data_IF_914297072114
#
_entry.id   IF_914297072114
#
_cell.length_a   1.000
_cell.length_b   1.000
_cell.length_c   1.000
_cell.angle_alpha   90.00
_cell.angle_beta   90.00
_cell.angle_gamma   90.00
#
_symmetry.space_group_name_H-M   'P 1'
#
loop_
_entity.id
_entity.type
_entity.pdbx_description
1 polymer ?
#
# COMPACT_ATOMS: atom_id res chain seq x y z
N UNK A 1 38.01 -43.04 8.82
CA UNK A 1 38.75 -43.08 9.59
C UNK A 1 37.30 -43.67 10.97
N UNK A 2 37.50 -44.76 11.21
CA UNK A 2 36.78 -45.75 12.12
C UNK A 2 37.80 -46.19 13.50
N UNK A 3 37.25 -45.83 14.88
CA UNK A 3 38.16 -45.49 15.97
C UNK A 3 37.27 -46.80 16.42
N UNK A 4 37.74 -48.07 17.05
CA UNK A 4 37.59 -49.15 17.53
C UNK A 4 37.60 -48.74 19.21
N UNK A 5 36.35 -48.92 19.57
CA UNK A 5 35.94 -49.09 21.51
C UNK A 5 37.11 -50.38 22.21
N UNK A 6 37.81 -49.98 22.99
CA UNK A 6 38.25 -51.16 23.89
C UNK A 6 37.56 -51.58 24.71
N UNK A 7 37.87 -52.78 24.72
CA UNK A 7 37.72 -54.26 25.64
C UNK A 7 38.12 -53.92 27.13
N UNK A 8 37.50 -54.14 27.99
CA UNK A 8 38.14 -54.36 29.10
C UNK A 8 38.45 -55.70 29.76
N UNK A 9 39.74 -55.57 30.31
CA UNK A 9 40.51 -57.19 30.55
C UNK A 9 39.47 -57.87 31.78
N UNK A 10 39.70 -59.52 31.80
CA UNK A 10 38.93 -60.34 32.85
C UNK A 10 40.49 -60.23 33.80
N UNK A 11 39.86 -60.02 35.18
CA UNK A 11 40.58 -59.72 35.94
C UNK A 11 40.44 -61.25 37.24
N UNK A 12 41.09 -62.69 36.95
CA UNK A 12 41.26 -63.42 37.96
C UNK A 12 40.60 -63.32 39.29
N UNK A 13 39.95 -64.52 39.53
CA UNK A 13 39.78 -65.27 40.93
C UNK A 13 40.73 -65.84 42.06
N UNK A 14 40.41 -65.50 43.22
CA UNK A 14 41.23 -66.28 43.68
C UNK A 14 40.18 -67.16 44.82
N UNK A 15 40.33 -68.83 44.38
CA UNK A 15 40.11 -69.97 44.82
C UNK A 15 40.41 -69.88 46.65
N UNK A 16 38.86 -70.25 47.43
CA UNK A 16 39.13 -69.97 48.94
C UNK A 16 38.18 -70.60 49.56
N UNK A 17 38.03 -72.36 49.46
CA UNK A 17 37.32 -73.11 49.67
C UNK A 17 37.02 -72.96 51.65
N UNK A 18 36.62 -72.93 52.17
CA UNK A 18 36.48 -73.26 53.98
C UNK A 18 35.09 -73.55 53.59
N UNK A 19 34.59 -75.23 53.62
CA UNK A 19 33.56 -75.30 54.24
C UNK A 19 33.29 -75.14 55.71
N UNK A 20 31.76 -74.47 56.04
CA UNK A 20 31.39 -73.97 57.33
C UNK A 20 30.26 -74.59 57.42
N UNK A 21 29.62 -75.53 57.58
CA UNK A 21 28.32 -76.18 57.79
C UNK A 21 27.33 -75.16 58.74
N UNK A 22 26.52 -74.49 58.49
CA UNK A 22 25.36 -73.40 58.64
C UNK A 22 24.27 -73.51 57.86
N UNK A 23 23.06 -74.68 58.26
CA UNK A 23 21.60 -74.42 57.65
C UNK A 23 21.16 -72.67 57.89
N UNK A 24 21.39 -71.83 57.09
CA UNK A 24 20.68 -70.68 57.20
C UNK A 24 19.40 -70.63 56.01
N UNK A 25 18.18 -70.79 56.44
CA UNK A 25 17.60 -70.50 55.53
C UNK A 25 17.74 -69.18 55.01
N UNK A 26 17.21 -69.22 53.14
CA UNK A 26 17.63 -68.42 52.43
C UNK A 26 15.91 -67.95 52.90
N UNK A 27 15.63 -66.55 53.48
CA UNK A 27 14.51 -65.98 53.60
C UNK A 27 14.68 -64.97 52.49
N UNK A 28 14.42 -65.06 51.47
CA UNK A 28 13.34 -64.09 50.40
C UNK A 28 14.39 -63.49 49.50
N UNK A 29 14.23 -63.70 48.44
CA UNK A 29 14.70 -62.69 47.57
C UNK A 29 14.64 -61.63 47.51
N UNK A 30 14.94 -60.34 47.44
CA UNK A 30 14.55 -58.90 47.32
C UNK A 30 13.53 -58.29 46.42
N UNK A 31 12.28 -58.80 46.85
CA UNK A 31 11.14 -58.64 45.30
C UNK A 31 12.13 -57.16 44.26
N UNK A 32 11.97 -57.59 42.89
CA UNK A 32 12.57 -56.82 42.08
C UNK A 32 10.99 -56.03 41.85
N UNK A 33 11.09 -54.78 42.47
CA UNK A 33 10.02 -54.14 42.48
C UNK A 33 9.90 -53.23 40.83
N UNK A 34 9.27 -53.89 40.41
CA UNK A 34 8.88 -53.76 38.59
C UNK A 34 8.35 -52.38 39.33
N UNK A 35 8.79 -50.89 38.83
CA UNK A 35 7.90 -49.53 39.30
C UNK A 35 7.12 -49.51 38.01
N UNK A 36 6.05 -50.10 38.80
CA UNK A 36 4.60 -50.43 37.46
C UNK A 36 4.56 -48.92 37.55
N UNK A 37 4.91 -47.95 36.03
CA UNK A 37 4.19 -46.68 36.35
C UNK A 37 2.50 -47.01 35.94
N UNK A 38 1.84 -46.40 36.89
CA UNK A 38 0.17 -46.80 37.20
C UNK A 38 -0.42 -45.90 35.82
N UNK A 39 -0.66 -46.61 34.85
CA UNK A 39 -1.97 -45.68 33.69
C UNK A 39 -2.46 -44.85 34.34
N UNK A 40 -2.69 -44.59 35.73
CA UNK A 40 -3.14 -43.26 36.07
C UNK A 40 -2.36 -41.94 36.06
N UNK A 41 -1.26 -42.13 36.65
CA UNK A 41 0.10 -41.25 36.23
C UNK A 41 0.28 -40.52 35.17
N UNK A 42 0.18 -41.56 34.30
CA UNK A 42 0.38 -41.38 32.59
C UNK A 42 -0.53 -40.49 32.08
N UNK A 43 -2.00 -40.83 32.32
CA UNK A 43 -3.35 -39.90 32.32
C UNK A 43 -3.17 -38.65 32.56
N UNK A 44 -3.00 -38.50 33.98
CA UNK A 44 -2.94 -37.30 34.76
C UNK A 44 -1.94 -36.08 33.79
N UNK A 45 -0.42 -36.24 33.41
CA UNK A 45 0.44 -35.84 32.69
C UNK A 45 -0.01 -35.68 31.12
N UNK A 46 -0.74 -36.63 30.84
CA UNK A 46 -1.49 -36.74 28.86
C UNK A 46 -2.68 -34.99 29.61
N UNK A 47 -3.34 -35.68 30.01
CA UNK A 47 -3.92 -34.65 30.69
C UNK A 47 -3.69 -33.17 30.52
N UNK A 48 -2.56 -32.72 31.10
CA UNK A 48 -2.46 -31.64 31.56
C UNK A 48 -1.75 -30.96 30.29
N UNK A 49 -0.46 -31.93 29.21
CA UNK A 49 -0.09 -31.78 28.37
C UNK A 49 -0.89 -31.46 27.17
N UNK A 50 -2.37 -31.71 27.06
CA UNK A 50 -3.98 -31.84 26.55
C UNK A 50 -3.86 -30.40 26.55
N UNK A 51 -4.27 -30.11 27.89
CA UNK A 51 -4.69 -28.77 28.74
C UNK A 51 -3.95 -27.41 27.64
N UNK A 52 -2.70 -27.85 28.22
CA UNK A 52 -1.34 -26.68 27.24
C UNK A 52 -1.26 -26.97 26.31
N UNK A 53 -1.86 -27.64 25.60
CA UNK A 53 -1.80 -27.66 23.78
C UNK A 53 -3.11 -27.47 23.29
N UNK A 54 -4.48 -27.49 24.02
CA UNK A 54 -5.52 -27.29 23.60
C UNK A 54 -5.32 -25.22 23.31
N UNK A 55 -5.22 -24.56 24.21
CA UNK A 55 -4.88 -23.22 23.58
C UNK A 55 -4.00 -22.75 21.93
N UNK A 56 -3.20 -23.67 21.99
CA UNK A 56 -2.42 -23.85 21.02
C UNK A 56 -2.81 -23.80 19.84
N UNK A 57 -3.69 -25.19 19.70
CA UNK A 57 -4.26 -25.85 18.31
C UNK A 57 -5.59 -24.72 18.40
N UNK A 58 -6.26 -23.99 19.22
CA UNK A 58 -7.15 -23.38 19.14
C UNK A 58 -6.86 -21.84 18.53
N UNK A 59 -5.59 -21.54 18.74
CA UNK A 59 -4.90 -20.24 18.51
C UNK A 59 -5.32 -20.70 16.90
N UNK A 60 -4.47 -22.12 16.27
CA UNK A 60 -3.70 -22.09 15.18
C UNK A 60 -5.22 -22.09 14.28
N UNK A 61 -6.23 -22.98 14.81
CA UNK A 61 -7.56 -22.79 13.50
C UNK A 61 -7.84 -21.57 13.89
N UNK A 62 -7.90 -20.57 14.80
CA UNK A 62 -8.42 -19.57 14.23
C UNK A 62 -7.41 -18.19 13.54
N UNK A 63 -6.58 -18.76 13.31
CA UNK A 63 -5.45 -18.46 12.37
C UNK A 63 -5.69 -18.34 11.13
N UNK A 64 -5.77 -20.19 10.85
CA UNK A 64 -6.31 -20.63 9.75
C UNK A 64 -7.70 -20.38 8.72
N UNK A 65 -8.54 -19.87 10.02
CA UNK A 65 -9.69 -19.65 9.62
C UNK A 65 -10.20 -18.29 8.97
N UNK A 66 -9.27 -17.24 9.71
CA UNK A 66 -8.87 -15.87 9.63
C UNK A 66 -8.30 -15.66 7.70
N UNK A 67 -7.08 -16.68 7.60
CA UNK A 67 -6.28 -16.10 6.68
C UNK A 67 -7.62 -16.81 5.26
N UNK A 68 -8.05 -17.79 5.65
CA UNK A 68 -9.70 -18.38 4.83
C UNK A 68 -10.39 -17.75 4.87
N UNK A 69 -10.81 -16.58 5.89
CA UNK A 69 -11.63 -15.55 5.49
C UNK A 69 -11.10 -14.68 4.66
N UNK A 70 -9.87 -13.96 4.72
CA UNK A 70 -9.45 -12.52 3.89
C UNK A 70 -9.07 -12.98 2.56
N UNK A 71 -8.86 -14.17 2.51
CA UNK A 71 -8.70 -14.65 0.60
C UNK A 71 -10.42 -14.84 -0.05
N UNK A 72 -11.03 -15.35 0.77
CA UNK A 72 -12.41 -15.20 -0.03
C UNK A 72 -12.88 -13.56 0.19
N UNK A 73 -12.80 -12.52 0.96
CA UNK A 73 -12.83 -11.28 1.10
C UNK A 73 -11.83 -10.56 -0.09
N UNK A 74 -10.80 -11.00 0.22
CA UNK A 74 -9.66 -10.46 -1.11
C UNK A 74 -10.52 -10.35 -2.46
N UNK A 75 -10.82 -11.61 -2.78
CA UNK A 75 -11.14 -12.15 -4.22
C UNK A 75 -12.64 -11.32 -4.00
N UNK A 76 -13.60 -11.45 -3.55
CA UNK A 76 -14.95 -10.58 -3.45
C UNK A 76 -14.43 -9.19 -3.86
N UNK A 77 -13.61 -8.69 -3.54
CA UNK A 77 -12.98 -7.09 -3.98
C UNK A 77 -12.77 -6.67 -5.13
N UNK A 78 -11.78 -7.77 -5.85
CA UNK A 78 -11.11 -8.42 -6.99
C UNK A 78 -12.47 -8.29 -7.69
N UNK A 79 -13.26 -8.99 -7.64
CA UNK A 79 -14.32 -9.27 -8.58
C UNK A 79 -15.73 -7.81 -9.10
N UNK A 80 -15.51 -6.84 -7.28
CA UNK A 80 -16.84 -6.34 -7.76
C UNK A 80 -15.82 -5.05 -8.26
N UNK A 81 -14.36 -4.84 -7.89
CA UNK A 81 -14.00 -3.88 -9.13
C UNK A 81 -14.41 -4.16 -10.42
N UNK A 82 -13.97 -5.55 -11.05
CA UNK A 82 -13.67 -5.90 -12.42
C UNK A 82 -15.20 -5.42 -12.76
N UNK A 83 -16.27 -6.25 -11.50
CA UNK A 83 -17.83 -6.04 -12.48
C UNK A 83 -18.04 -4.39 -12.41
N UNK A 84 -17.35 -3.83 -11.69
CA UNK A 84 -17.87 -2.25 -12.40
C UNK A 84 -19.15 -1.80 -10.36
N UNK A 85 -18.42 -2.55 -9.73
CA UNK A 85 -18.91 -2.63 -8.15
C UNK A 85 -17.77 -2.00 -7.03
N UNK A 86 -17.68 -0.79 -7.59
CA UNK A 86 -16.27 -0.14 -6.62
C UNK A 86 -17.16 0.08 -5.42
N UNK A 87 -18.15 0.62 -4.61
CA UNK A 87 -18.22 0.57 -3.36
C UNK A 87 -18.02 -0.44 -2.58
N UNK A 88 -18.89 -1.80 -3.09
CA UNK A 88 -18.29 -2.97 -3.02
C UNK A 88 -16.88 -3.63 -2.21
N UNK A 89 -16.21 -3.44 -3.55
CA UNK A 89 -14.99 -3.64 -3.85
C UNK A 89 -14.17 -2.65 -2.79
N UNK A 90 -14.33 -1.47 -2.17
CA UNK A 90 -13.65 -0.25 -1.95
C UNK A 90 -14.30 -0.91 -0.12
N UNK A 91 -15.43 -1.08 0.07
CA UNK A 91 -15.76 -1.66 1.93
C UNK A 91 -15.22 -3.18 1.85
N UNK A 92 -15.27 -4.09 1.08
CA UNK A 92 -14.76 -5.25 1.07
C UNK A 92 -13.20 -5.66 1.37
N UNK A 93 -12.53 -4.23 0.80
CA UNK A 93 -11.05 -3.41 1.09
C UNK A 93 -10.78 -3.44 2.35
N UNK A 94 -11.35 -2.11 3.06
CA UNK A 94 -11.53 -1.85 4.40
C UNK A 94 -11.45 -2.63 5.01
N UNK A 95 -12.22 -3.79 5.00
CA UNK A 95 -12.62 -5.01 5.83
C UNK A 95 -11.42 -5.85 6.20
N UNK A 96 -10.79 -5.78 5.36
CA UNK A 96 -9.19 -6.19 5.08
C UNK A 96 -7.87 -5.79 5.72
N UNK A 97 -8.68 -4.30 6.25
CA UNK A 97 -7.18 -3.47 6.80
C UNK A 97 -7.63 -3.96 7.81
N UNK A 98 -8.39 -4.34 8.72
CA UNK A 98 -8.73 -5.19 10.12
C UNK A 98 -8.09 -6.48 10.40
N UNK A 99 -6.69 -6.33 10.90
CA UNK A 99 -5.24 -7.28 11.32
C UNK A 99 -4.75 -7.67 10.18
N UNK A 100 -4.84 -6.68 9.27
CA UNK A 100 -3.58 -6.63 8.13
C UNK A 100 -2.46 -6.77 7.89
N UNK A 101 -2.05 -7.93 8.89
CA UNK A 101 -0.37 -8.64 9.31
C UNK A 101 0.21 -9.26 8.25
N UNK A 102 -0.59 -10.36 7.29
CA UNK A 102 0.51 -11.02 6.62
C UNK A 102 0.74 -10.38 4.90
N UNK A 103 -0.15 -9.70 4.65
CA UNK A 103 0.41 -8.40 2.99
C UNK A 103 -0.32 -7.03 3.44
N UNK A 104 0.40 -6.08 4.27
CA UNK A 104 -0.31 -4.80 4.36
C UNK A 104 -0.34 -4.14 3.62
N UNK A 105 0.10 -4.35 2.53
CA UNK A 105 0.10 -3.82 1.33
C UNK A 105 -1.06 -3.71 0.53
N UNK A 106 -1.87 -4.96 0.18
CA UNK A 106 -3.19 -5.58 -0.67
C UNK A 106 -4.29 -4.74 -0.57
N UNK A 107 -4.87 -4.55 0.89
CA UNK A 107 -5.73 -4.15 1.38
C UNK A 107 -5.57 -2.49 0.65
N UNK A 108 -4.38 -1.96 0.68
CA UNK A 108 -4.44 -0.40 -0.09
C UNK A 108 -4.52 -0.88 -1.41
N UNK A 109 -3.97 -1.40 -2.14
CA UNK A 109 -3.40 -1.80 -3.06
C UNK A 109 -4.66 -1.75 -3.85
N UNK A 110 -5.58 -2.45 -3.40
CA UNK A 110 -7.20 -3.14 -4.26
C UNK A 110 -8.09 -1.54 -4.11
N UNK A 111 -8.41 -0.94 -2.35
CA UNK A 111 -8.62 -0.06 -2.17
C UNK A 111 -8.71 1.42 -3.34
N UNK A 112 -7.34 1.69 -3.36
CA UNK A 112 -6.90 2.39 -3.84
C UNK A 112 -7.25 2.31 -5.32
N UNK A 113 -7.19 0.94 -5.58
CA UNK A 113 -7.02 0.92 -7.66
C UNK A 113 -8.44 0.79 -7.62
N UNK A 114 -9.66 0.55 -6.83
CA UNK A 114 -11.36 0.63 -6.99
C UNK A 114 -11.49 1.77 -7.08
N UNK A 115 -10.83 2.80 -5.91
CA UNK A 115 -11.14 4.72 -5.62
C UNK A 115 -10.20 5.38 -7.28
N UNK A 116 -9.40 4.85 -7.60
CA UNK A 116 -9.20 5.63 -9.47
C UNK A 116 -10.29 4.97 -10.45
N UNK A 117 -10.93 4.04 -10.20
CA UNK A 117 -11.66 3.43 -10.90
C UNK A 117 -13.19 4.19 -10.75
N UNK A 118 -13.42 4.67 -9.45
CA UNK A 118 -14.42 4.84 -9.15
C UNK A 118 -14.31 6.73 -9.90
N UNK A 119 -12.89 7.42 -10.27
CA UNK A 119 -12.80 8.54 -10.21
C UNK A 119 -12.63 9.47 -8.82
N UNK A 120 -12.57 8.70 -7.51
CA UNK A 120 -12.05 9.36 -6.12
C UNK A 120 -10.57 9.12 -5.91
N UNK A 121 -9.63 10.00 -7.11
CA UNK A 121 -8.44 10.14 -7.35
C UNK A 121 -7.56 11.09 -6.09
N UNK A 122 -8.42 11.26 -4.96
CA UNK A 122 -8.03 12.06 -4.16
C UNK A 122 -7.41 10.76 -2.80
N UNK A 123 -8.71 9.94 -2.57
CA UNK A 123 -8.68 8.57 -1.70
C UNK A 123 -7.68 7.36 -2.64
N UNK A 124 -7.50 7.54 -3.88
CA UNK A 124 -6.55 6.51 -4.49
C UNK A 124 -5.31 7.04 -4.67
N UNK A 125 -4.95 8.12 -4.43
CA UNK A 125 -3.44 7.93 -4.37
C UNK A 125 -2.69 8.04 -2.79
N UNK A 126 -3.67 8.23 -1.91
CA UNK A 126 -3.47 8.32 -0.91
C UNK A 126 -3.32 6.62 0.30
N UNK A 127 -4.14 5.67 -0.61
CA UNK A 127 -4.10 4.68 -0.77
C UNK A 127 -2.99 3.76 -1.09
N UNK A 128 -3.09 4.48 -2.67
CA UNK A 128 -1.58 3.69 -3.48
C UNK A 128 -0.47 4.04 -3.34
N UNK A 129 -0.35 5.08 -2.59
CA UNK A 129 0.92 5.52 -1.78
C UNK A 129 1.51 4.97 -0.71
N UNK A 130 0.55 4.30 0.34
CA UNK A 130 0.68 3.86 1.45
C UNK A 130 0.97 2.24 0.97
N UNK A 131 0.38 1.72 -0.16
CA UNK A 131 0.79 0.42 -0.71
C UNK A 131 2.10 0.46 -1.11
N UNK A 132 2.75 1.50 -2.10
CA UNK A 132 3.55 1.25 -2.71
C UNK A 132 4.78 1.45 -1.19
N UNK A 133 4.25 1.63 0.15
CA UNK A 133 5.67 2.11 0.94
C UNK A 133 5.66 0.28 1.48
N UNK A 134 4.67 -0.10 1.31
CA UNK A 134 4.13 -1.57 2.11
C UNK A 134 4.77 -2.81 0.82
N UNK A 135 4.69 -2.69 -0.28
CA UNK A 135 4.85 -3.62 -1.24
C UNK A 135 5.91 -4.15 -0.88
N UNK A 136 5.70 -5.75 -1.05
CA UNK A 136 7.52 -6.06 -1.80
C UNK A 136 8.24 -5.60 -3.19
N UNK A 137 9.63 -5.73 -3.39
CA UNK A 137 9.45 -5.48 -4.70
C UNK A 137 9.49 -6.13 -6.15
N UNK A 138 9.18 -7.20 -5.91
CA UNK A 138 8.41 -7.89 -6.89
C UNK A 138 6.65 -7.16 -7.26
N UNK A 139 6.21 -6.39 -6.50
CA UNK A 139 5.01 -6.07 -6.66
C UNK A 139 5.05 -4.61 -6.59
N UNK A 140 5.77 -4.01 -6.36
CA UNK A 140 6.12 -2.41 -6.67
C UNK A 140 5.99 -1.56 -7.09
N UNK A 141 6.19 -2.45 -9.09
CA UNK A 141 5.95 -1.78 -10.45
C UNK A 141 4.31 -1.40 -10.46
N UNK A 142 3.79 -2.87 -10.19
CA UNK A 142 2.00 -2.76 -10.28
C UNK A 142 1.56 -1.98 -9.83
N UNK A 143 2.03 -1.33 -8.69
CA UNK A 143 1.23 -0.65 -7.44
C UNK A 143 1.25 1.30 -8.14
N UNK A 144 3.02 0.54 -8.82
CA UNK A 144 3.63 2.67 -9.27
C UNK A 144 2.74 2.47 -10.44
N UNK A 145 2.31 1.79 -11.43
CA UNK A 145 1.66 1.70 -12.50
C UNK A 145 -0.12 2.66 -12.47
N UNK A 146 -0.64 1.85 -11.23
CA UNK A 146 -1.59 2.31 -10.73
C UNK A 146 -1.69 3.89 -9.86
N UNK A 147 -1.03 4.22 -9.24
CA UNK A 147 -0.55 5.39 -8.86
C UNK A 147 -0.05 6.37 -9.40
N UNK A 148 0.93 6.04 -10.38
CA UNK A 148 1.11 7.06 -11.23
C UNK A 148 -0.14 7.32 -12.28
N UNK A 149 -1.17 6.31 -12.51
CA UNK A 149 -2.67 6.79 -13.03
C UNK A 149 -3.43 7.43 -12.68
N UNK A 150 -3.57 7.10 -11.23
CA UNK A 150 -4.37 8.22 -10.21
C UNK A 150 -4.34 9.42 -10.58
N UNK A 151 -2.38 10.07 -10.24
CA UNK A 151 -2.20 11.19 -10.24
C UNK A 151 -2.06 11.61 -11.66
N UNK A 152 -1.58 11.24 -13.07
CA UNK A 152 -1.91 11.18 -13.89
C UNK A 152 -3.75 12.10 -14.37
N UNK A 153 -4.72 11.37 -13.74
CA UNK A 153 -5.90 11.83 -14.07
C UNK A 153 -6.42 12.62 -12.72
N UNK A 154 -5.94 12.88 -11.84
CA UNK A 154 -5.95 13.97 -11.09
C UNK A 154 -5.53 15.06 -11.44
N UNK A 155 -4.69 15.15 -12.32
CA UNK A 155 -4.04 16.26 -13.06
C UNK A 155 -4.82 16.88 -14.46
N UNK A 156 -5.52 15.62 -15.04
CA UNK A 156 -6.29 15.59 -16.35
C UNK A 156 -7.69 16.61 -15.55
N UNK A 157 -8.26 16.17 -14.15
CA UNK A 157 -9.75 17.02 -13.73
C UNK A 157 -8.58 18.72 -13.18
N UNK A 158 -7.56 18.70 -12.52
CA UNK A 158 -7.39 20.22 -12.58
C UNK A 158 -7.05 20.86 -13.95
N UNK A 159 -6.56 20.61 -14.77
CA UNK A 159 -6.20 20.93 -16.01
C UNK A 159 -7.74 21.29 -16.81
N UNK A 160 -8.42 20.53 -16.79
CA UNK A 160 -10.00 20.71 -17.04
C UNK A 160 -10.66 21.83 -16.35
N UNK A 161 -10.34 21.79 -15.02
CA UNK A 161 -11.09 23.16 -14.24
C UNK A 161 -9.87 24.37 -14.42
N UNK A 162 -9.06 24.42 -15.38
CA UNK A 162 -8.21 25.74 -15.24
C UNK A 162 -7.54 25.82 -14.06
N UNK A 163 -6.82 24.95 -13.54
CA UNK A 163 -6.04 25.19 -12.31
C UNK A 163 -4.80 24.57 -13.04
N UNK A 164 -3.94 25.48 -13.95
CA UNK A 164 -2.95 24.56 -14.51
C UNK A 164 -1.60 24.39 -13.69
N UNK A 165 -1.51 25.61 -13.41
CA UNK A 165 -0.34 25.32 -11.90
C UNK A 165 -0.47 24.24 -11.31
N UNK A 166 -1.45 23.64 -10.62
CA UNK A 166 -2.07 22.56 -9.98
C UNK A 166 -1.78 21.02 -10.74
N UNK A 167 -2.41 21.20 -12.07
CA UNK A 167 -2.38 20.38 -12.92
C UNK A 167 -0.38 20.14 -13.03
N UNK A 168 0.35 20.79 -13.46
CA UNK A 168 1.51 20.42 -13.61
C UNK A 168 2.19 20.55 -12.61
N UNK A 169 1.99 20.39 -11.43
CA UNK A 169 2.29 19.44 -9.91
C UNK A 169 2.01 18.10 -9.32
N UNK A 170 0.69 17.86 -10.22
CA UNK A 170 0.01 16.38 -10.60
C UNK A 170 0.91 15.72 -11.15
N UNK A 171 1.10 16.15 -12.14
CA UNK A 171 1.73 15.42 -13.63
C UNK A 171 3.14 15.20 -13.29
N UNK A 172 4.07 16.31 -12.35
CA UNK A 172 5.25 15.99 -12.08
C UNK A 172 5.52 15.08 -11.10
N UNK A 173 4.17 15.22 -10.19
CA UNK A 173 4.32 13.70 -9.15
C UNK A 173 4.22 12.49 -10.15
N UNK A 174 3.10 12.12 -10.84
CA UNK A 174 2.78 10.81 -11.95
C UNK A 174 4.26 10.68 -12.09
N UNK A 175 4.99 11.70 -12.88
CA UNK A 175 6.44 11.11 -13.27
C UNK A 175 7.25 10.97 -12.54
N UNK A 176 7.73 11.61 -10.99
CA UNK A 176 8.35 11.30 -10.00
C UNK A 176 8.02 9.45 -9.84
N UNK A 177 7.29 9.28 -9.65
CA UNK A 177 6.20 7.95 -9.42
C UNK A 177 6.98 6.67 -10.49
N UNK A 178 6.44 7.57 -11.96
CA UNK A 178 7.30 6.69 -12.77
C UNK A 178 8.86 6.33 -12.56
N UNK A 179 9.56 7.08 -12.44
CA UNK A 179 11.11 7.50 -12.06
C UNK A 179 11.58 7.19 -11.29
N UNK A 180 10.85 6.51 -9.86
CA UNK A 180 11.26 5.60 -9.05
C UNK A 180 11.39 3.98 -9.31
N UNK A 181 10.36 3.94 -10.30
CA UNK A 181 10.39 2.55 -10.75
C UNK A 181 11.80 1.82 -11.06
N UNK A 182 12.50 2.80 -11.95
CA UNK A 182 13.88 2.46 -12.22
C UNK A 182 14.70 2.03 -11.08
N UNK A 183 14.81 2.07 -10.01
CA UNK A 183 15.04 2.05 -8.90
C UNK A 183 14.32 0.99 -8.12
N UNK A 184 13.61 0.23 -8.37
CA UNK A 184 12.94 -1.00 -8.26
C UNK A 184 12.75 -1.74 -9.60
N UNK A 185 13.73 -1.74 -10.52
CA UNK A 185 14.37 -2.60 -11.44
C UNK A 185 12.75 -2.65 -12.80
N UNK A 186 11.92 -1.60 -12.11
CA UNK A 186 10.62 -1.86 -13.43
C UNK A 186 10.78 -1.93 -15.03
N UNK A 187 12.05 -1.23 -15.29
CA UNK A 187 11.93 -0.92 -16.73
C UNK A 187 13.61 -2.23 -17.43
N UNK A 188 14.02 -3.16 -16.58
CA UNK A 188 14.82 -3.80 -17.17
C UNK A 188 14.32 -5.18 -18.51
N UNK A 189 14.86 -4.75 -19.40
CA UNK A 189 14.36 -6.16 -20.02
C UNK A 189 15.37 -6.84 -20.32
N UNK A 190 14.88 -8.62 -20.19
CA UNK A 190 15.58 -10.19 -19.69
C UNK A 190 17.19 -9.88 -21.21
N UNK A 191 17.11 -8.85 -21.61
CA UNK A 191 18.59 -8.63 -23.09
C UNK A 191 19.67 -8.14 -22.66
N UNK A 192 19.39 -7.17 -21.75
CA UNK A 192 20.94 -6.44 -21.29
C UNK A 192 21.03 -7.21 -19.57
N UNK A 193 21.70 -8.35 -19.48
CA UNK A 193 22.69 -8.82 -18.47
C UNK A 193 23.05 -9.96 -18.58
N UNK A 194 24.76 -10.80 -18.76
CA UNK A 194 25.59 -11.44 -18.31
C UNK A 194 24.84 -13.08 -17.78
N UNK A 195 25.59 -13.96 -18.41
CA UNK A 195 25.34 -15.45 -18.09
C UNK A 195 25.35 -16.07 -16.59
N UNK A 196 24.07 -15.39 -15.73
CA UNK A 196 23.35 -15.71 -15.13
C UNK A 196 22.13 -15.79 -15.32
N UNK A 197 21.22 -17.06 -15.44
CA UNK A 197 19.82 -17.11 -15.32
C UNK A 197 19.53 -16.63 -14.21
N UNK A 198 18.38 -15.48 -14.16
CA UNK A 198 17.78 -15.04 -13.13
C UNK A 198 17.12 -16.25 -12.82
N UNK A 199 16.27 -16.65 -11.98
CA UNK A 199 15.69 -17.90 -11.31
C UNK A 199 14.27 -17.16 -11.34
N UNK A 200 13.63 -17.27 -12.47
CA UNK A 200 11.84 -17.01 -12.94
C UNK A 200 12.26 -16.11 -13.23
N UNK A 201 11.61 -15.06 -14.51
CA UNK A 201 10.97 -13.97 -14.71
C UNK A 201 9.54 -13.71 -14.30
N UNK A 202 9.32 -13.06 -13.69
CA UNK A 202 7.94 -12.64 -13.29
C UNK A 202 7.06 -12.06 -14.02
N UNK A 203 6.13 -12.07 -15.01
CA UNK A 203 5.67 -12.21 -16.16
C UNK A 203 5.05 -10.62 -16.42
N UNK A 204 4.70 -10.40 -14.97
CA UNK A 204 4.17 -8.83 -14.35
C UNK A 204 5.13 -7.89 -14.86
N UNK A 205 6.27 -8.12 -14.37
CA UNK A 205 7.39 -6.94 -13.97
C UNK A 205 7.49 -6.14 -15.64
N UNK A 206 8.05 -6.73 -17.08
CA UNK A 206 7.48 -6.21 -18.41
C UNK A 206 6.99 -5.56 -18.38
N UNK A 207 5.25 -6.06 -18.33
CA UNK A 207 3.92 -5.59 -18.48
C UNK A 207 3.95 -4.33 -17.83
N UNK A 208 4.38 -4.00 -16.50
CA UNK A 208 4.02 -2.75 -16.11
C UNK A 208 4.92 -1.92 -15.87
N UNK A 209 6.48 -2.54 -16.76
CA UNK A 209 7.50 -1.62 -17.55
C UNK A 209 6.81 -1.05 -18.79
N UNK A 210 6.56 -1.55 -19.64
CA UNK A 210 5.70 -0.91 -20.64
C UNK A 210 4.36 -0.06 -20.26
N UNK A 211 3.93 -0.59 -19.47
CA UNK A 211 2.43 0.59 -18.80
C UNK A 211 3.07 1.55 -18.19
N UNK A 212 4.06 1.55 -17.36
CA UNK A 212 5.02 2.82 -16.88
C UNK A 212 5.81 3.93 -18.17
N UNK A 213 5.92 3.05 -18.85
CA UNK A 213 7.06 3.94 -20.03
C UNK A 213 5.86 4.78 -21.13
N UNK A 214 4.59 4.09 -21.25
CA UNK A 214 3.49 4.61 -21.45
C UNK A 214 2.83 5.55 -20.86
N UNK A 215 3.13 5.51 -19.91
CA UNK A 215 2.17 6.30 -18.97
C UNK A 215 3.11 7.96 -19.03
N UNK A 216 4.52 7.84 -18.46
CA UNK A 216 5.38 8.81 -18.89
C UNK A 216 5.25 9.43 -20.09
N UNK A 217 5.12 8.77 -21.13
CA UNK A 217 4.80 9.56 -22.71
C UNK A 217 3.54 10.64 -22.80
N UNK A 218 2.64 9.76 -22.39
CA UNK A 218 1.02 10.39 -21.97
C UNK A 218 1.62 11.86 -21.02
N UNK A 219 1.78 11.43 -19.85
CA UNK A 219 1.85 12.55 -18.53
C UNK A 219 3.21 13.72 -19.23
N UNK A 220 4.25 13.25 -19.83
CA UNK A 220 5.01 14.47 -20.41
C UNK A 220 4.29 14.91 -21.56
N UNK A 221 3.71 14.50 -22.36
CA UNK A 221 2.96 15.63 -23.22
C UNK A 221 1.68 16.41 -22.65
N UNK A 222 0.82 16.08 -21.56
CA UNK A 222 -0.24 16.73 -21.19
C UNK A 222 0.09 17.95 -20.12
N UNK A 223 1.95 17.58 -19.97
CA UNK A 223 2.64 18.67 -19.19
C UNK A 223 3.17 19.90 -20.09
N UNK A 224 3.56 19.39 -21.06
CA UNK A 224 3.68 20.37 -22.07
C UNK A 224 2.97 21.27 -22.81
N UNK A 225 1.53 20.35 -22.62
CA UNK A 225 0.41 21.20 -22.86
C UNK A 225 -0.09 22.21 -22.41
N UNK A 226 0.05 22.02 -20.39
CA UNK A 226 -0.45 23.01 -19.62
C UNK A 226 0.52 24.08 -19.00
N UNK A 227 2.01 23.36 -19.53
CA UNK A 227 3.23 24.72 -19.66
C UNK A 227 2.79 25.96 -20.77
N UNK A 228 2.45 25.26 -21.74
CA UNK A 228 2.15 26.63 -23.49
C UNK A 228 0.67 27.20 -22.66
N UNK A 229 -0.25 26.10 -21.78
CA UNK A 229 -1.15 27.28 -21.63
C UNK A 229 -1.38 28.03 -21.12
N UNK A 230 -0.27 27.50 -19.75
CA UNK A 230 0.33 28.75 -18.77
C UNK A 230 0.82 29.99 -19.37
N UNK A 231 1.71 29.65 -20.02
CA UNK A 231 2.57 30.74 -20.49
C UNK A 231 1.89 31.57 -21.39
N UNK A 232 0.85 31.29 -21.89
CA UNK A 232 -0.12 31.94 -22.78
C UNK A 232 -1.30 32.96 -21.84
N UNK A 233 -1.69 32.38 -20.60
CA UNK A 233 -2.45 33.06 -19.93
C UNK A 233 -1.91 34.39 -18.98
N UNK A 234 -0.25 33.95 -18.57
CA UNK A 234 0.50 34.81 -18.61
C UNK A 234 0.90 35.80 -19.12
N UNK A 235 1.02 35.76 -20.54
CA UNK A 235 1.20 37.09 -21.81
C UNK A 235 -0.38 37.58 -22.04
N UNK A 236 -1.22 37.80 -21.28
CA UNK A 236 -2.59 38.17 -21.66
C UNK A 236 -2.86 39.44 -21.40
N UNK A 237 -2.29 40.27 -20.25
CA UNK A 237 -1.64 41.61 -20.41
C UNK A 237 -1.17 42.35 -21.30
N UNK A 238 -2.31 43.19 -21.84
CA UNK A 238 -1.64 44.34 -23.15
C UNK A 238 -0.43 45.02 -22.52
N UNK A 239 1.01 44.54 -23.35
CA UNK A 239 1.52 45.74 -23.38
C UNK A 239 1.03 46.82 -24.10
N UNK A 240 0.61 47.83 -22.98
CA UNK A 240 0.08 49.16 -23.66
C UNK A 240 1.30 49.86 -23.71
N UNK A 241 2.17 49.75 -25.08
CA UNK A 241 3.08 50.82 -24.96
C UNK A 241 2.60 52.26 -24.63
N UNK A 242 3.17 52.90 -23.64
CA UNK A 242 2.94 54.26 -23.38
C UNK A 242 3.64 54.62 -21.59
N UNK A 243 4.92 55.47 -22.09
CA UNK A 243 5.79 55.99 -21.41
C UNK A 243 5.69 56.62 -19.99
N UNK A 244 6.10 56.06 -19.30
CA UNK A 244 7.12 56.28 -18.34
C UNK A 244 6.27 56.82 -16.93
N UNK A 245 4.77 56.77 -16.51
CA UNK A 245 4.37 56.49 -15.47
C UNK A 245 4.70 55.56 -14.33
N UNK A 246 4.82 55.92 -12.98
CA UNK A 246 4.79 54.88 -12.42
C UNK A 246 3.50 54.04 -11.73
N UNK A 247 3.54 52.54 -11.73
CA UNK A 247 2.60 52.03 -11.28
C UNK A 247 1.25 52.54 -10.30
N UNK A 248 1.80 53.20 -9.45
CA UNK A 248 0.88 54.61 -8.41
C UNK A 248 -0.03 55.08 -9.30
N UNK A 249 0.47 56.39 -10.54
CA UNK A 249 -0.70 57.14 -11.02
C UNK A 249 -1.29 56.63 -11.54
N UNK A 250 -0.92 55.12 -12.37
CA UNK A 250 -2.20 54.74 -13.03
C UNK A 250 -3.34 54.41 -12.38
N UNK A 251 -3.02 53.64 -11.16
CA UNK A 251 -4.15 53.58 -10.09
C UNK A 251 -4.63 54.26 -9.78
N UNK A 252 -4.60 55.69 -9.31
CA UNK A 252 -4.90 57.14 -9.06
C UNK A 252 -6.21 57.00 -9.96
N UNK A 253 -5.29 57.38 -10.61
CA UNK A 253 -6.28 57.98 -12.64
C UNK A 253 -7.63 57.11 -12.22
N UNK A 254 -7.26 55.73 -12.16
CA UNK A 254 -8.59 54.76 -12.22
C UNK A 254 -9.57 55.00 -11.62
N UNK A 255 -8.79 55.20 -10.07
CA UNK A 255 -9.90 55.15 -9.10
C UNK A 255 -10.53 56.60 -9.08
N UNK A 256 -10.42 57.46 -9.61
CA UNK A 256 -10.90 59.15 -10.27
C UNK A 256 -11.57 58.95 -11.29
N UNK A 257 -11.18 57.81 -12.31
CA UNK A 257 -12.58 57.61 -13.28
C UNK A 257 -13.53 57.40 -12.54
N UNK A 258 -13.46 56.18 -12.04
CA UNK A 258 -14.39 55.72 -11.27
C UNK A 258 -15.33 56.29 -10.34
N UNK A 259 -14.64 56.87 -9.58
CA UNK A 259 -15.24 57.80 -8.53
C UNK A 259 -16.56 58.96 -9.08
N UNK A 260 -15.88 59.05 -10.83
CA UNK A 260 -16.37 60.37 -11.37
C UNK A 260 -17.45 59.66 -12.17
N UNK A 261 -17.51 58.44 -12.48
CA UNK A 261 -18.75 58.00 -13.16
C UNK A 261 -19.54 57.45 -11.97
N UNK A 262 -19.41 57.16 -10.79
CA UNK A 262 -20.45 56.88 -9.85
C UNK A 262 -21.14 57.95 -9.34
N UNK A 263 -20.28 59.57 -9.52
CA UNK A 263 -20.94 61.03 -9.27
C UNK A 263 -21.95 61.05 -10.00
N UNK A 264 -21.78 60.78 -11.44
CA UNK A 264 -22.71 60.95 -12.76
C UNK A 264 -23.92 60.32 -12.81
N UNK A 265 -23.99 59.00 -12.29
CA UNK A 265 -24.70 58.07 -12.38
C UNK A 265 -25.85 58.50 -10.83
N UNK A 266 -25.01 58.57 -10.12
CA UNK A 266 -26.32 59.37 -9.25
C UNK A 266 -26.99 60.78 -9.24
N UNK A 267 -25.97 61.32 -10.12
CA UNK A 267 -26.39 62.59 -10.81
C UNK A 267 -28.19 62.86 -11.75
N UNK A 268 -28.02 61.57 -12.49
CA UNK A 268 -28.60 60.54 -13.43
C UNK A 268 -30.02 60.62 -12.43
N UNK A 269 -30.06 59.62 -11.33
CA UNK A 269 -30.44 59.22 -10.02
C UNK A 269 -31.58 60.23 -9.98
N UNK A 270 -30.79 61.38 -9.70
CA UNK A 270 -31.72 62.57 -8.92
C UNK A 270 -32.45 63.42 -9.89
N UNK A 271 -32.20 63.51 -11.23
CA UNK A 271 -32.83 63.99 -11.86
C UNK A 271 -34.35 63.80 -12.57
N UNK A 272 -34.43 62.27 -12.60
CA UNK A 272 -35.21 61.56 -13.01
C UNK A 272 -36.76 61.77 -12.22
N UNK A 273 -37.19 62.98 -11.59
CA UNK A 273 -38.46 63.29 -11.13
C UNK A 273 -39.91 64.02 -11.81
N UNK A 274 -40.28 62.89 -12.68
CA UNK A 274 -41.52 62.73 -13.83
C UNK A 274 -42.77 63.41 -12.67
N UNK A 275 -43.35 64.35 -12.38
CA UNK A 275 -44.41 64.92 -11.96
C UNK A 275 -45.91 64.25 -12.82
N UNK A 276 -46.14 62.71 -11.77
CA UNK A 276 -47.57 62.85 -12.95
C UNK A 276 -48.75 63.25 -12.12
N UNK A 277 -49.46 64.03 -12.85
CA UNK A 277 -50.78 65.27 -12.46
C UNK A 277 -51.52 63.75 -13.09
N UNK A 278 -52.23 63.68 -11.98
CA UNK A 278 -53.71 63.07 -12.30
C UNK A 278 -54.82 64.00 -12.53
N UNK A 279 -55.47 63.63 -13.22
CA UNK A 279 -56.88 63.99 -13.85
C UNK A 279 -57.85 62.97 -13.96
N UNK A 280 -59.08 62.91 -13.59
CA UNK A 280 -60.27 62.02 -12.92
C UNK A 280 -59.94 60.80 -12.03
#
# INVERSE_FOLDING_TARGET
MVEPIAQPTLATEPTGATELTGATEWTGAPARTERRVTATAMRRRRRRLLWWSLPVVLIALAISFKLASLSLTAQDAIDAAESGRFDESIAASDSLMTLNVVEPWIAYFNRGTASALAQEYNDATDDLSVALELAPDDQACDVRVNLALAWEELGDIYAEGGYLRGASLLYDTALAVIRGGEEDGCFRSEEEGDSTPPEEPSDGSTDAGERLENARDRVEGKQDEVDRQDGQQGQGAPDSDAGGGSPTEDLEDRGDAAEQERRDQDADQRGGGEYVEKPW
#
